data_IF_672008994452
#
_entry.id   IF_672008994452
#
_cell.length_a   1.000
_cell.length_b   1.000
_cell.length_c   1.000
_cell.angle_alpha   90.00
_cell.angle_beta   90.00
_cell.angle_gamma   90.00
#
_symmetry.space_group_name_H-M   'P 1'
#
loop_
_entity.id
_entity.type
_entity.pdbx_description
1 polymer ?
#
# COMPACT_ATOMS: atom_id res chain seq x y z
N UNK A 1 21.56 -18.83 6.87
CA UNK A 1 21.66 -18.55 5.42
C UNK A 1 20.07 -18.00 5.36
N UNK A 2 20.21 -16.81 5.00
CA UNK A 2 18.56 -16.74 4.96
C UNK A 2 18.61 -16.48 3.00
N UNK A 3 17.38 -17.49 2.91
CA UNK A 3 16.90 -17.80 1.66
C UNK A 3 15.71 -16.60 1.02
N UNK A 4 16.31 -15.61 -0.15
CA UNK A 4 15.21 -14.67 -0.53
C UNK A 4 14.21 -15.19 -1.35
N UNK A 5 13.02 -15.01 -1.55
CA UNK A 5 11.70 -15.72 -2.10
C UNK A 5 11.84 -14.48 -3.00
N UNK A 6 12.20 -14.15 -3.88
CA UNK A 6 11.88 -13.49 -4.90
C UNK A 6 9.87 -13.93 -5.80
N UNK A 7 9.50 -12.94 -5.07
CA UNK A 7 8.00 -13.09 -6.19
C UNK A 7 8.29 -12.10 -7.24
N UNK A 8 8.41 -13.27 -8.29
CA UNK A 8 8.41 -13.05 -9.82
C UNK A 8 6.76 -12.53 -10.00
N UNK A 9 6.17 -11.29 -9.77
CA UNK A 9 4.95 -11.37 -10.46
C UNK A 9 4.80 -11.33 -11.99
N UNK A 10 3.98 -12.29 -12.51
CA UNK A 10 4.31 -12.88 -13.93
C UNK A 10 3.73 -11.99 -15.05
N UNK A 11 4.80 -11.02 -15.66
CA UNK A 11 5.05 -9.91 -16.59
C UNK A 11 4.45 -10.70 -18.25
N UNK A 12 3.88 -11.35 -18.37
CA UNK A 12 3.26 -12.29 -19.36
C UNK A 12 1.94 -11.68 -20.05
N UNK A 13 1.31 -10.81 -19.18
CA UNK A 13 -0.24 -10.47 -19.73
C UNK A 13 -0.51 -9.19 -20.58
N UNK A 14 1.10 -8.46 -20.73
CA UNK A 14 1.44 -7.07 -21.80
C UNK A 14 1.62 -7.37 -23.09
N UNK A 15 1.90 -8.76 -23.62
CA UNK A 15 2.81 -8.92 -24.97
C UNK A 15 1.75 -9.42 -26.09
N UNK A 16 0.42 -9.39 -25.87
CA UNK A 16 -0.35 -10.15 -26.67
C UNK A 16 -1.71 -9.25 -27.29
N UNK A 17 -1.10 -8.16 -27.89
CA UNK A 17 -2.31 -7.79 -28.98
C UNK A 17 -0.95 -7.23 -30.33
N UNK A 18 -0.94 -7.76 -31.34
CA UNK A 18 -0.37 -7.71 -32.21
C UNK A 18 -0.33 -8.83 -33.36
N UNK A 19 -0.66 -8.76 -34.47
CA UNK A 19 -1.24 -9.35 -35.32
C UNK A 19 -0.64 -10.53 -36.07
N UNK A 20 -1.21 -11.60 -36.35
CA UNK A 20 -0.80 -12.88 -36.66
C UNK A 20 0.43 -13.36 -38.22
N UNK A 21 0.36 -14.05 -38.58
CA UNK A 21 0.57 -14.62 -39.53
C UNK A 21 0.84 -16.19 -39.41
N UNK A 22 0.42 -17.05 -39.96
CA UNK A 22 0.20 -18.79 -40.22
C UNK A 22 1.67 -18.99 -40.46
N UNK A 23 2.00 -20.43 -39.50
CA UNK A 23 2.62 -21.74 -40.55
C UNK A 23 2.63 -22.61 -39.41
N UNK A 24 2.83 -24.00 -40.06
CA UNK A 24 2.16 -25.20 -39.26
C UNK A 24 3.02 -25.84 -38.43
N UNK A 25 3.08 -26.71 -37.45
CA UNK A 25 2.87 -28.27 -36.56
C UNK A 25 4.25 -29.19 -37.32
N UNK A 26 4.94 -29.23 -36.13
CA UNK A 26 5.11 -31.13 -35.68
C UNK A 26 5.76 -30.83 -34.21
N UNK A 27 5.11 -31.57 -33.89
CA UNK A 27 5.46 -32.79 -33.33
C UNK A 27 6.67 -33.20 -32.34
N UNK A 28 6.54 -33.95 -30.65
CA UNK A 28 7.67 -34.78 -30.63
C UNK A 28 8.37 -35.04 -29.75
N UNK A 29 8.53 -35.10 -28.36
CA UNK A 29 9.79 -35.12 -27.45
C UNK A 29 9.54 -35.42 -25.93
N UNK A 30 9.07 -36.83 -25.52
CA UNK A 30 8.72 -37.30 -23.97
C UNK A 30 10.37 -36.69 -23.23
N UNK A 31 10.40 -36.50 -21.73
CA UNK A 31 10.94 -36.73 -20.32
C UNK A 31 10.81 -35.43 -19.66
N UNK A 32 10.36 -35.63 -18.02
CA UNK A 32 10.48 -37.23 -17.14
C UNK A 32 10.85 -36.24 -16.13
N UNK A 33 10.34 -36.13 -14.51
CA UNK A 33 10.75 -34.94 -13.66
C UNK A 33 9.93 -35.05 -12.66
N UNK A 34 9.99 -36.25 -11.95
CA UNK A 34 9.18 -36.29 -10.17
C UNK A 34 9.59 -35.76 -9.48
N UNK A 35 9.10 -34.61 -9.00
CA UNK A 35 9.69 -34.42 -7.96
C UNK A 35 8.21 -32.61 -6.71
N UNK A 36 7.26 -33.00 -7.50
CA UNK A 36 6.13 -31.94 -6.66
C UNK A 36 5.15 -32.77 -6.15
N UNK A 37 5.22 -33.82 -5.97
CA UNK A 37 3.43 -34.36 -5.45
C UNK A 37 3.65 -34.48 -3.81
N UNK A 38 4.90 -34.08 -3.05
CA UNK A 38 5.27 -34.41 -1.41
C UNK A 38 4.63 -33.26 -0.93
N UNK A 39 4.66 -32.17 -1.31
CA UNK A 39 4.64 -30.97 -0.41
C UNK A 39 3.09 -30.18 0.02
N UNK A 40 2.06 -30.80 -0.99
CA UNK A 40 0.65 -30.56 -1.03
C UNK A 40 -0.28 -30.90 0.22
N UNK A 41 0.03 -32.13 0.42
CA UNK A 41 -0.41 -32.84 1.42
C UNK A 41 -0.39 -32.61 3.00
N UNK A 42 0.38 -31.56 3.17
CA UNK A 42 0.60 -31.03 4.31
C UNK A 42 -0.02 -29.23 4.86
N UNK A 43 0.14 -28.74 3.98
CA UNK A 43 -1.01 -27.44 3.66
C UNK A 43 -2.26 -27.81 3.73
N UNK A 44 -3.15 -28.74 3.23
CA UNK A 44 -4.71 -29.44 2.82
C UNK A 44 -4.83 -29.63 4.89
N UNK A 45 -4.19 -30.71 5.47
CA UNK A 45 -4.73 -30.82 6.97
C UNK A 45 -4.41 -29.28 7.97
N UNK A 46 -3.64 -28.49 7.55
CA UNK A 46 -3.51 -27.06 8.55
C UNK A 46 -5.35 -26.39 7.95
N UNK A 47 -5.58 -26.64 6.83
CA UNK A 47 -6.81 -25.33 6.59
C UNK A 47 -8.24 -26.68 7.16
N UNK A 48 -8.12 -27.67 7.17
CA UNK A 48 -9.51 -28.66 7.73
C UNK A 48 -9.33 -28.56 9.04
N UNK A 49 -8.27 -27.93 10.29
CA UNK A 49 -8.70 -27.93 11.23
C UNK A 49 -8.62 -26.51 11.75
N UNK A 50 -8.80 -24.97 10.89
CA UNK A 50 -9.38 -24.18 11.30
C UNK A 50 -11.04 -23.88 11.19
N UNK A 51 -11.87 -25.53 10.75
CA UNK A 51 -13.14 -24.97 10.44
C UNK A 51 -13.87 -25.94 11.47
N UNK A 52 -13.24 -26.40 12.65
CA UNK A 52 -13.56 -27.04 13.86
C UNK A 52 -13.84 -26.48 15.51
N UNK A 53 -13.65 -25.40 15.41
CA UNK A 53 -13.91 -24.34 16.43
C UNK A 53 -15.37 -23.91 16.80
N UNK A 54 -16.36 -24.27 17.87
CA UNK A 54 -17.58 -23.39 18.05
C UNK A 54 -17.35 -22.41 17.93
N UNK A 55 -18.71 -21.74 17.28
CA UNK A 55 -19.13 -20.50 17.65
C UNK A 55 -19.71 -19.97 18.65
N UNK A 56 -19.35 -19.00 19.97
CA UNK A 56 -20.02 -18.70 20.68
C UNK A 56 -20.78 -17.22 20.88
N UNK A 57 -22.22 -17.79 20.66
CA UNK A 57 -23.23 -16.69 20.61
C UNK A 57 -22.94 -15.88 21.95
N UNK A 58 -23.61 -14.68 21.77
CA UNK A 58 -24.44 -13.45 22.45
C UNK A 58 -25.26 -14.13 23.82
N UNK A 59 -25.13 -12.62 24.73
CA UNK A 59 -25.59 -12.24 25.07
C UNK A 59 -25.32 -11.07 26.61
N UNK A 60 -25.96 -9.92 26.82
CA UNK A 60 -26.41 -8.72 27.78
C UNK A 60 -25.84 -9.12 29.51
N UNK A 61 -25.27 -8.21 30.13
CA UNK A 61 -26.54 -6.76 29.65
C UNK A 61 -25.29 -6.13 31.13
N UNK A 62 -25.27 -4.99 31.36
CA UNK A 62 -25.75 -3.77 32.47
C UNK A 62 -26.15 -2.40 32.31
N UNK A 63 -26.92 -1.46 32.50
CA UNK A 63 -27.05 -0.22 32.57
C UNK A 63 -26.69 0.24 34.07
N UNK A 64 -26.86 1.64 33.78
CA UNK A 64 -27.58 2.86 34.79
C UNK A 64 -26.13 3.18 35.46
N UNK A 65 -26.07 4.59 36.14
CA UNK A 65 -26.75 5.55 36.58
C UNK A 65 -25.84 6.84 37.06
N UNK A 66 -26.32 7.79 36.47
CA UNK A 66 -26.39 9.15 37.24
C UNK A 66 -24.91 9.42 38.27
N UNK A 67 -24.98 10.72 38.23
CA UNK A 67 -25.28 12.40 37.63
C UNK A 67 -24.50 13.44 39.00
N UNK A 68 -24.13 14.66 38.68
CA UNK A 68 -24.65 15.56 39.72
C UNK A 68 -23.22 16.55 39.86
N UNK A 69 -23.41 18.08 39.63
CA UNK A 69 -22.47 18.80 40.97
C UNK A 69 -21.67 19.04 40.42
N UNK A 70 -21.31 20.61 39.52
CA UNK A 70 -21.46 21.30 39.75
C UNK A 70 -20.71 22.20 40.69
N UNK A 71 -20.30 23.42 40.16
CA UNK A 71 -19.55 24.90 40.84
C UNK A 71 -18.36 24.95 40.41
N UNK A 72 -17.63 26.19 40.90
CA UNK A 72 -17.39 27.05 40.13
C UNK A 72 -16.44 28.24 40.64
N UNK A 73 -16.43 29.30 39.98
CA UNK A 73 -15.54 30.45 40.44
C UNK A 73 -14.08 30.20 40.56
N UNK A 74 -13.55 31.09 39.50
CA UNK A 74 -12.60 32.48 40.10
C UNK A 74 -11.08 32.31 39.63
N UNK A 75 -10.64 32.85 39.70
CA UNK A 75 -8.98 33.54 40.20
C UNK A 75 -8.21 34.07 38.91
N UNK A 76 -8.62 35.40 38.03
CA UNK A 76 -7.77 36.10 37.33
C UNK A 76 -6.77 36.61 38.19
N UNK A 77 -5.53 36.46 37.93
CA UNK A 77 -4.51 38.06 38.29
C UNK A 77 -3.14 37.89 37.18
N UNK A 78 -3.76 38.10 36.74
CA UNK A 78 -2.25 39.52 35.53
C UNK A 78 -1.11 40.01 36.37
N UNK A 79 -0.40 39.55 36.21
CA UNK A 79 1.37 40.24 36.59
C UNK A 79 1.77 40.16 35.32
N UNK A 80 1.92 41.10 34.68
CA UNK A 80 3.08 41.46 33.46
C UNK A 80 4.63 42.28 34.33
N UNK A 81 5.25 41.30 34.34
CA UNK A 81 6.87 41.40 34.60
C UNK A 81 7.59 41.25 33.31
N UNK A 82 8.34 42.31 32.75
CA UNK A 82 9.14 42.22 31.62
C UNK A 82 10.41 42.41 31.86
N UNK A 83 10.79 41.20 31.78
CA UNK A 83 12.14 40.69 31.44
C UNK A 83 12.61 40.32 30.10
N UNK A 84 13.46 41.52 30.25
CA UNK A 84 14.53 41.64 28.83
C UNK A 84 15.84 40.37 28.86
N UNK A 85 15.26 39.10 29.03
CA UNK A 85 16.46 38.61 29.28
C UNK A 85 16.59 37.65 27.36
N UNK A 86 18.42 38.64 27.41
CA UNK A 86 19.37 38.75 26.61
C UNK A 86 19.55 36.85 26.57
N UNK A 87 19.17 36.27 25.63
CA UNK A 87 19.14 34.52 25.73
C UNK A 87 20.08 34.66 24.14
N UNK A 88 21.44 34.65 24.45
CA UNK A 88 22.40 34.28 23.75
C UNK A 88 22.28 33.02 23.37
N UNK A 89 21.65 32.70 22.25
CA UNK A 89 21.35 31.56 21.25
C UNK A 89 22.57 31.25 20.92
N UNK A 90 23.35 30.33 21.77
CA UNK A 90 24.66 29.95 21.39
C UNK A 90 23.63 29.10 20.20
N UNK A 91 24.09 28.81 19.34
CA UNK A 91 23.87 27.53 18.17
C UNK A 91 24.22 26.54 19.22
N UNK A 92 22.66 25.39 19.16
CA UNK A 92 23.12 24.09 19.77
C UNK A 92 23.91 23.70 18.40
N UNK A 93 25.04 23.06 18.64
CA UNK A 93 25.38 22.23 17.08
C UNK A 93 24.20 21.17 17.21
N UNK A 94 23.35 21.42 15.75
CA UNK A 94 22.59 20.90 15.19
C UNK A 94 22.56 19.03 15.67
N UNK A 95 21.55 18.74 16.50
CA UNK A 95 21.96 17.23 17.07
C UNK A 95 22.62 16.10 15.91
N UNK A 96 22.97 15.29 16.57
CA UNK A 96 24.55 14.69 15.67
C UNK A 96 23.67 14.52 14.13
N UNK A 97 23.71 14.86 12.78
CA UNK A 97 23.31 14.28 12.01
C UNK A 97 24.11 13.00 11.95
N UNK A 98 22.89 12.28 12.08
CA UNK A 98 22.97 10.61 12.24
C UNK A 98 24.15 10.19 11.17
N UNK A 99 25.20 10.59 11.57
CA UNK A 99 26.40 9.87 11.25
C UNK A 99 26.24 8.64 10.58
N UNK A 100 26.33 8.54 9.01
CA UNK A 100 26.28 7.01 8.63
C UNK A 100 27.78 5.95 9.17
N UNK A 101 27.71 6.04 10.57
CA UNK A 101 29.44 5.53 10.99
C UNK A 101 28.93 3.59 10.99
N UNK A 102 29.61 4.00 9.60
CA UNK A 102 30.64 2.92 9.47
C UNK A 102 30.27 1.53 10.05
N UNK A 103 29.27 0.59 10.60
CA UNK A 103 29.29 -0.77 10.83
C UNK A 103 28.28 -1.84 10.07
N UNK A 104 28.42 -2.98 9.52
CA UNK A 104 29.25 -3.07 8.77
C UNK A 104 28.76 -3.16 6.95
N UNK A 105 29.83 -2.80 6.39
CA UNK A 105 29.14 -2.57 4.88
C UNK A 105 29.19 -4.16 4.17
N UNK A 106 28.37 -4.21 3.89
CA UNK A 106 28.10 -5.63 3.01
C UNK A 106 29.15 -6.01 2.28
N UNK A 107 30.58 -7.23 2.48
CA UNK A 107 31.51 -7.18 1.93
C UNK A 107 31.87 -7.10 0.42
N UNK A 108 32.82 -6.68 0.05
CA UNK A 108 32.59 -5.65 -1.70
C UNK A 108 32.75 -6.64 -2.89
N UNK A 109 32.77 -7.89 -2.60
CA UNK A 109 33.11 -8.94 -3.60
C UNK A 109 31.07 -9.57 -3.61
N UNK A 110 30.68 -9.29 -2.39
CA UNK A 110 28.96 -9.88 -2.71
C UNK A 110 28.24 -8.64 -3.01
N UNK A 111 28.77 -7.34 -3.03
CA UNK A 111 28.44 -5.73 -3.57
C UNK A 111 28.52 -6.41 -4.85
N UNK A 112 29.88 -6.35 -5.47
CA UNK A 112 29.78 -6.41 -7.02
C UNK A 112 29.84 -7.54 -7.66
N UNK A 113 28.41 -8.87 -7.04
CA UNK A 113 28.19 -9.72 -7.45
C UNK A 113 26.39 -9.57 -7.42
N UNK A 114 25.77 -8.40 -6.61
CA UNK A 114 24.83 -7.57 -6.81
C UNK A 114 24.92 -7.24 -7.80
N UNK A 115 25.80 -6.29 -8.22
CA UNK A 115 25.79 -5.01 -9.09
C UNK A 115 25.56 -5.77 -10.28
N UNK A 116 26.14 -6.45 -10.70
CA UNK A 116 26.81 -7.37 -11.77
C UNK A 116 25.08 -8.15 -12.01
N UNK A 117 24.57 -8.71 -11.27
CA UNK A 117 22.97 -9.21 -11.58
C UNK A 117 22.20 -8.12 -11.72
N UNK A 118 22.12 -6.71 -10.97
CA UNK A 118 21.50 -5.63 -11.50
C UNK A 118 21.77 -5.43 -12.97
N UNK A 119 22.96 -4.92 -13.11
CA UNK A 119 22.91 -5.03 -14.27
C UNK A 119 22.51 -5.57 -15.53
N UNK A 120 22.75 -7.07 -15.53
CA UNK A 120 22.20 -8.09 -16.17
C UNK A 120 20.78 -8.38 -16.36
N UNK A 121 20.13 -7.81 -15.28
CA UNK A 121 18.78 -7.83 -15.32
C UNK A 121 18.21 -6.26 -15.69
N UNK A 122 19.11 -5.10 -16.07
CA UNK A 122 18.60 -4.50 -16.38
C UNK A 122 18.71 -4.21 -18.05
N UNK A 123 19.55 -4.73 -18.78
CA UNK A 123 20.19 -5.20 -19.86
C UNK A 123 19.12 -6.08 -20.65
N UNK A 124 18.68 -7.29 -19.60
CA UNK A 124 17.92 -8.44 -20.31
C UNK A 124 16.11 -7.58 -20.26
N UNK A 125 15.67 -6.98 -19.45
CA UNK A 125 14.73 -6.12 -19.53
C UNK A 125 14.40 -4.65 -19.87
N UNK A 126 15.50 -4.36 -20.72
CA UNK A 126 15.60 -2.88 -20.83
C UNK A 126 15.11 -1.97 -19.95
N UNK A 127 15.63 -2.09 -18.70
CA UNK A 127 14.68 -1.07 -17.74
C UNK A 127 16.28 0.13 -17.72
N UNK A 128 15.56 1.07 -17.84
CA UNK A 128 15.92 2.54 -18.19
C UNK A 128 16.94 3.13 -16.79
N UNK A 129 16.11 2.84 -15.65
CA UNK A 129 16.80 3.27 -14.17
C UNK A 129 16.21 2.91 -13.40
N UNK A 130 16.66 2.49 -12.37
CA UNK A 130 16.75 2.12 -11.15
C UNK A 130 17.28 2.38 -10.30
N UNK A 131 16.62 2.33 -8.82
CA UNK A 131 17.10 2.44 -7.40
C UNK A 131 16.77 1.66 -6.21
N UNK A 132 18.17 1.27 -5.81
CA UNK A 132 18.13 -0.54 -4.92
C UNK A 132 18.69 -0.20 -3.83
N UNK A 133 17.90 0.02 -2.48
CA UNK A 133 18.33 -0.28 -1.26
C UNK A 133 18.45 -1.58 -0.70
N UNK A 134 19.37 -1.91 0.36
CA UNK A 134 19.26 -3.01 1.16
C UNK A 134 19.34 -3.07 2.55
N UNK A 135 18.06 -3.42 2.97
CA UNK A 135 18.13 -3.41 4.65
C UNK A 135 18.06 -4.34 5.21
N UNK A 136 18.70 -4.62 6.39
CA UNK A 136 18.96 -5.54 7.37
C UNK A 136 18.99 -5.48 8.48
N UNK A 137 18.62 -6.17 9.42
CA UNK A 137 18.07 -5.47 11.08
C UNK A 137 17.96 -4.18 11.08
N UNK A 138 16.59 -3.86 10.28
CA UNK A 138 16.69 -2.78 10.60
C UNK A 138 17.35 -1.39 10.15
N UNK A 139 18.35 -1.60 9.72
CA UNK A 139 19.60 -0.62 9.09
C UNK A 139 19.79 -0.94 7.36
N UNK A 140 19.79 0.57 7.10
CA UNK A 140 20.12 0.87 5.71
C UNK A 140 21.54 -0.21 5.47
N UNK A 141 22.09 -1.05 4.44
CA UNK A 141 23.53 -1.39 4.72
C UNK A 141 23.68 -1.27 3.40
N UNK A 142 23.47 -0.57 2.03
CA UNK A 142 23.52 -0.23 0.55
C UNK A 142 22.02 0.66 -0.03
N UNK A 143 22.72 1.54 -0.68
CA UNK A 143 21.90 1.94 -1.73
C UNK A 143 22.35 2.55 -2.86
N UNK A 144 21.72 2.01 -3.94
CA UNK A 144 22.35 2.79 -5.20
C UNK A 144 21.50 2.94 -5.91
N UNK A 145 21.79 4.42 -7.15
CA UNK A 145 20.80 3.83 -8.47
C UNK A 145 21.77 3.47 -9.45
N UNK A 146 20.87 2.91 -10.54
CA UNK A 146 21.99 2.52 -12.19
C UNK A 146 21.15 3.37 -12.95
N UNK A 147 21.90 3.45 -14.11
CA UNK A 147 21.05 3.97 -15.57
C UNK A 147 20.57 5.26 -14.93
N UNK A 148 19.91 5.64 -16.24
CA UNK A 148 18.82 7.06 -16.43
C UNK A 148 17.64 7.42 -15.34
N UNK A 149 17.33 8.16 -14.94
CA UNK A 149 16.46 8.57 -14.26
C UNK A 149 15.16 9.51 -14.76
N UNK A 150 16.52 10.49 -16.18
CA UNK A 150 15.51 10.74 -17.28
C UNK A 150 16.93 10.22 -18.61
N UNK A 151 16.59 10.00 -19.71
CA UNK A 151 16.99 9.69 -21.18
C UNK A 151 17.25 10.58 -21.92
N UNK A 152 16.60 11.73 -21.81
CA UNK A 152 16.42 12.40 -23.08
C UNK A 152 17.57 13.74 -22.09
N UNK A 153 16.81 14.17 -21.02
CA UNK A 153 18.62 14.97 -20.44
C UNK A 153 19.60 14.42 -19.91
N UNK A 154 19.79 13.07 -19.97
CA UNK A 154 21.06 12.35 -19.42
C UNK A 154 21.19 12.35 -17.42
N UNK A 155 20.13 12.20 -17.24
CA UNK A 155 19.77 12.31 -15.40
C UNK A 155 20.12 11.07 -14.71
N UNK A 156 21.54 10.97 -14.17
CA UNK A 156 21.80 9.54 -13.38
C UNK A 156 20.70 9.31 -12.57
N UNK A 157 20.54 8.08 -12.49
CA UNK A 157 19.75 7.56 -11.23
C UNK A 157 19.89 7.62 -10.20
N UNK A 158 19.98 8.02 -8.75
CA UNK A 158 20.76 7.58 -7.81
C UNK A 158 19.78 6.92 -6.68
N UNK A 159 20.05 6.76 -5.53
CA UNK A 159 19.55 6.64 -4.39
C UNK A 159 18.18 7.24 -4.17
N UNK A 160 18.16 8.91 -4.35
CA UNK A 160 17.25 9.75 -3.92
C UNK A 160 16.49 9.81 -4.78
N UNK A 161 16.76 9.42 -6.18
CA UNK A 161 15.77 9.31 -7.27
C UNK A 161 13.91 9.39 -7.03
N UNK A 162 13.37 9.87 -7.15
CA UNK A 162 11.71 9.70 -6.94
C UNK A 162 11.27 8.61 -7.96
N UNK A 163 10.04 7.91 -7.89
CA UNK A 163 9.39 7.42 -8.48
C UNK A 163 8.16 7.12 -8.48
N UNK A 164 6.88 7.13 -9.66
CA UNK A 164 5.68 6.87 -9.28
C UNK A 164 5.92 5.03 -8.77
N UNK A 165 5.00 5.14 -7.19
CA UNK A 165 5.41 4.15 -6.32
C UNK A 165 3.90 2.92 -6.81
N UNK A 166 3.21 3.35 -8.15
CA UNK A 166 1.90 2.42 -8.25
C UNK A 166 1.34 2.21 -7.25
N UNK A 167 1.33 0.43 -7.77
CA UNK A 167 0.03 -0.29 -6.53
C UNK A 167 0.60 -0.49 -5.13
N UNK A 168 2.47 -0.03 -4.97
CA UNK A 168 2.32 0.13 -3.11
C UNK A 168 2.04 0.91 -2.91
N UNK A 169 1.54 2.40 -3.55
CA UNK A 169 0.65 3.32 -2.91
C UNK A 169 -0.71 2.73 -1.60
N UNK A 170 -1.17 1.49 -2.41
CA UNK A 170 -2.29 0.72 -1.73
C UNK A 170 -1.87 0.45 0.10
N UNK A 171 -0.65 0.48 -0.08
CA UNK A 171 -0.49 -0.32 1.78
C UNK A 171 -0.12 0.70 2.28
N UNK A 172 -0.03 1.82 2.22
CA UNK A 172 -0.29 3.29 2.37
C UNK A 172 -1.40 4.02 3.35
N UNK A 173 -2.43 3.54 2.16
CA UNK A 173 -3.80 3.65 2.46
C UNK A 173 -4.27 2.79 3.21
N UNK A 174 -3.79 1.48 3.35
CA UNK A 174 -4.32 0.39 4.03
C UNK A 174 -3.87 0.68 5.90
N UNK A 175 -2.65 1.23 5.64
CA UNK A 175 -2.60 1.56 7.03
C UNK A 175 -3.00 2.76 7.76
N UNK A 176 -3.50 4.02 6.58
CA UNK A 176 -4.23 5.09 6.95
C UNK A 176 -5.48 4.65 7.08
N UNK A 177 -5.94 3.42 6.82
CA UNK A 177 -7.72 2.85 7.18
C UNK A 177 -7.79 2.43 8.43
N UNK A 178 -6.44 1.59 8.59
CA UNK A 178 -6.63 0.56 10.02
C UNK A 178 -6.16 1.56 11.04
N UNK A 179 -5.13 3.13 11.15
CA UNK A 179 -5.35 3.53 12.25
C UNK A 179 -6.51 4.22 12.19
N UNK A 180 -7.20 4.98 11.47
CA UNK A 180 -8.61 5.39 11.68
C UNK A 180 -9.43 4.29 12.44
N UNK A 181 -9.64 2.68 12.02
CA UNK A 181 -10.47 2.34 12.97
C UNK A 181 -10.02 1.88 14.08
N UNK A 182 -8.48 1.61 14.49
CA UNK A 182 -7.94 1.62 15.93
C UNK A 182 -8.16 2.35 16.71
N UNK A 183 -8.28 3.98 16.56
CA UNK A 183 -8.73 5.34 16.47
C UNK A 183 -10.46 5.46 17.27
N UNK A 184 -10.94 4.30 16.82
CA UNK A 184 -13.12 4.43 16.61
C UNK A 184 -13.13 5.64 15.58
N UNK A 185 -12.79 5.89 14.57
CA UNK A 185 -12.99 7.24 13.96
C UNK A 185 -13.82 6.17 12.33
N UNK A 186 -13.17 5.58 12.16
CA UNK A 186 -13.76 3.84 10.98
C UNK A 186 -14.01 3.21 11.58
N UNK A 187 -15.45 2.63 11.32
CA UNK A 187 -15.84 1.27 11.54
C UNK A 187 -15.62 0.62 10.23
N UNK A 188 -14.85 -0.86 10.48
CA UNK A 188 -14.57 -1.61 9.09
C UNK A 188 -15.80 -2.25 8.68
N UNK A 189 -16.81 -2.50 8.98
CA UNK A 189 -17.94 -3.45 9.10
C UNK A 189 -18.96 -2.46 8.55
N UNK A 190 -18.79 -1.01 8.82
CA UNK A 190 -20.06 -0.39 8.40
C UNK A 190 -20.04 0.09 6.93
N UNK A 191 -21.32 0.30 6.46
CA UNK A 191 -21.97 0.86 5.63
C UNK A 191 -20.60 1.77 4.32
N UNK A 192 -19.84 1.94 3.45
CA UNK A 192 -18.66 2.66 3.04
C UNK A 192 -19.77 4.28 2.96
N UNK A 193 -20.84 4.36 3.18
CA UNK A 193 -21.13 5.62 2.44
C UNK A 193 -21.05 6.70 3.46
N UNK A 194 -21.62 5.90 4.97
CA UNK A 194 -20.96 6.58 6.01
C UNK A 194 -19.93 7.41 6.72
N UNK A 195 -18.96 7.04 5.43
CA UNK A 195 -17.52 7.87 5.37
C UNK A 195 -17.53 8.35 4.04
N UNK A 196 -17.83 7.76 2.74
CA UNK A 196 -17.64 7.84 1.21
C UNK A 196 -19.66 8.46 0.95
N UNK A 197 -20.24 9.47 1.53
CA UNK A 197 -21.29 9.98 0.72
C UNK A 197 -21.57 10.16 -0.62
N UNK A 198 -20.60 10.30 -1.11
CA UNK A 198 -19.93 10.90 -2.77
C UNK A 198 -20.52 9.23 -3.40
N UNK A 199 -19.86 8.12 -3.00
CA UNK A 199 -20.11 6.69 -3.69
C UNK A 199 -21.59 6.40 -3.20
N UNK A 200 -22.58 5.80 -4.11
CA UNK A 200 -23.56 5.74 -4.53
C UNK A 200 -24.23 4.61 -3.93
N UNK A 201 -25.17 4.45 -2.95
CA UNK A 201 -25.99 2.93 -2.81
C UNK A 201 -25.76 1.95 -3.92
N UNK A 202 -25.10 0.67 -3.60
CA UNK A 202 -24.97 -0.39 -4.31
C UNK A 202 -26.10 -1.68 -4.14
N UNK A 203 -26.59 -2.62 -5.14
CA UNK A 203 -27.53 -3.15 -4.24
C UNK A 203 -27.13 -4.39 -3.13
N UNK A 204 -26.00 -4.30 -2.73
CA UNK A 204 -25.16 -5.01 -1.66
C UNK A 204 -24.46 -3.77 -1.20
N UNK A 205 -24.35 -4.14 0.73
CA UNK A 205 -23.30 -2.88 1.13
C UNK A 205 -21.90 -3.16 1.12
N UNK A 206 -21.34 -2.50 0.81
CA UNK A 206 -19.66 -2.59 0.38
C UNK A 206 -19.49 -2.09 2.08
N UNK A 207 -18.36 -2.05 2.76
CA UNK A 207 -17.84 -1.94 3.66
C UNK A 207 -16.05 -2.15 3.38
N UNK A 208 -15.47 -0.69 4.16
CA UNK A 208 -13.95 -0.72 4.03
C UNK A 208 -13.31 -2.16 4.46
N UNK A 209 -13.79 -2.69 4.95
CA UNK A 209 -13.28 -4.89 4.92
C UNK A 209 -12.75 -5.39 3.88
N UNK A 210 -13.96 -5.14 3.28
CA UNK A 210 -14.12 -5.72 1.78
C UNK A 210 -13.33 -5.13 0.71
N UNK A 211 -13.26 -3.32 1.08
CA UNK A 211 -12.49 -2.99 -0.30
C UNK A 211 -11.18 -3.33 -0.04
N UNK A 212 -10.34 -3.64 1.44
CA UNK A 212 -9.45 -3.81 1.67
C UNK A 212 -8.77 -5.11 1.15
N UNK A 213 -9.27 -5.82 1.16
CA UNK A 213 -9.36 -7.19 1.20
C UNK A 213 -9.87 -7.90 -0.60
N UNK A 214 -10.18 -6.59 -1.64
CA UNK A 214 -10.60 -6.45 -3.00
C UNK A 214 -11.30 -7.31 -3.46
N UNK A 215 -12.61 -7.77 -2.53
CA UNK A 215 -13.71 -8.77 -2.49
C UNK A 215 -15.30 -7.70 -2.11
N UNK A 216 -15.06 -6.33 -2.84
CA UNK A 216 -16.10 -5.92 -2.79
C UNK A 216 -17.07 -5.64 -4.27
N UNK A 217 -16.36 -6.40 -5.14
CA UNK A 217 -16.98 -6.63 -6.30
C UNK A 217 -16.94 -5.07 -7.44
N UNK A 218 -16.42 -3.84 -6.90
CA UNK A 218 -16.17 -3.02 -7.34
C UNK A 218 -15.42 -3.40 -8.81
N UNK A 219 -15.09 -2.63 -9.89
CA UNK A 219 -14.59 -3.72 -10.98
C UNK A 219 -13.25 -2.77 -10.95
N UNK A 220 -11.92 -3.56 -11.54
CA UNK A 220 -10.82 -2.80 -12.22
C UNK A 220 -10.93 -1.90 -13.69
N UNK A 221 -9.64 -1.57 -13.94
CA UNK A 221 -9.53 -1.12 -15.20
C UNK A 221 -10.15 -1.82 -16.42
N UNK A 222 -11.64 -1.07 -17.05
CA UNK A 222 -11.81 -1.64 -18.34
C UNK A 222 -11.31 -1.21 -19.81
N UNK A 223 -10.93 -0.24 -19.62
CA UNK A 223 -10.34 0.58 -21.24
C UNK A 223 -8.57 1.08 -20.57
N UNK A 224 -8.00 0.89 -21.88
CA UNK A 224 -6.53 1.48 -21.69
C UNK A 224 -6.52 3.21 -21.36
N UNK A 225 -7.05 4.30 -21.43
CA UNK A 225 -7.17 5.07 -20.94
C UNK A 225 -7.44 5.43 -19.70
N UNK A 226 -7.81 4.60 -19.13
CA UNK A 226 -7.90 4.58 -17.43
C UNK A 226 -6.08 3.73 -16.67
N UNK A 227 -5.53 2.66 -17.77
CA UNK A 227 -4.32 2.64 -17.27
C UNK A 227 -3.28 3.49 -17.13
N UNK A 228 -3.15 3.89 -18.58
CA UNK A 228 -1.99 5.25 -18.60
C UNK A 228 -2.75 6.83 -18.59
N UNK A 229 -3.97 7.26 -18.05
CA UNK A 229 -4.07 8.40 -17.62
C UNK A 229 -3.18 8.94 -16.72
N UNK A 230 -2.95 10.33 -17.11
CA UNK A 230 -1.95 11.21 -16.54
C UNK A 230 -2.81 12.53 -15.76
N UNK A 231 -4.39 12.42 -16.19
CA UNK A 231 -5.41 13.32 -15.38
C UNK A 231 -4.95 13.83 -13.79
N UNK A 232 -4.83 15.08 -13.66
CA UNK A 232 -4.29 15.23 -12.12
C UNK A 232 -6.22 15.67 -11.71
N UNK A 233 -6.28 15.33 -10.28
CA UNK A 233 -7.53 15.26 -9.57
C UNK A 233 -7.17 15.72 -8.44
N UNK A 234 -7.74 17.17 -8.25
CA UNK A 234 -7.72 17.73 -7.27
C UNK A 234 -8.02 17.30 -6.02
N UNK A 235 -9.40 17.23 -5.81
CA UNK A 235 -10.44 15.84 -5.27
C UNK A 235 -10.31 14.25 -5.29
N UNK A 236 -10.11 13.70 -3.88
CA UNK A 236 -10.31 12.42 -4.28
C UNK A 236 -12.04 11.94 -5.12
N UNK A 237 -13.31 12.57 -4.25
CA UNK A 237 -14.46 12.50 -5.04
C UNK A 237 -14.19 12.80 -6.55
N UNK A 238 -14.09 13.71 -7.14
CA UNK A 238 -13.63 13.83 -8.83
C UNK A 238 -13.26 12.82 -9.16
N UNK A 239 -12.34 11.54 -9.01
CA UNK A 239 -11.94 9.95 -9.22
C UNK A 239 -13.19 9.04 -9.28
N UNK A 240 -14.06 9.24 -8.78
CA UNK A 240 -15.04 8.43 -8.13
C UNK A 240 -16.17 8.46 -9.46
N UNK A 241 -16.11 9.19 -10.34
CA UNK A 241 -17.12 9.88 -11.36
C UNK A 241 -16.72 8.90 -13.02
N UNK A 242 -15.52 7.89 -12.35
CA UNK A 242 -14.73 7.13 -13.61
C UNK A 242 -16.03 6.18 -13.50
N UNK A 243 -15.93 5.50 -12.21
CA UNK A 243 -16.63 3.96 -12.34
C UNK A 243 -18.09 3.86 -11.20
N UNK A 244 -18.16 5.25 -10.21
CA UNK A 244 -19.20 4.76 -8.92
C UNK A 244 -20.41 4.51 -9.39
N UNK A 245 -20.94 4.56 -10.90
CA UNK A 245 -22.48 4.09 -11.83
C UNK A 245 -22.31 2.58 -11.92
N UNK A 246 -21.00 2.14 -12.12
CA UNK A 246 -21.10 0.84 -12.60
C UNK A 246 -21.46 -0.46 -11.90
N UNK A 247 -21.92 -1.34 -12.40
CA UNK A 247 -22.12 -2.22 -11.55
C UNK A 247 -21.62 -3.07 -10.86
N UNK A 248 -22.14 -3.84 -9.40
CA UNK A 248 -21.19 -4.52 -9.10
C UNK A 248 -20.56 -5.69 -9.81
N UNK A 249 -19.44 -6.09 -10.12
CA UNK A 249 -19.33 -7.45 -10.80
C UNK A 249 -19.07 -8.88 -10.20
N UNK A 250 -19.50 -8.90 -8.74
CA UNK A 250 -19.94 -9.71 -8.06
C UNK A 250 -20.93 -9.62 -6.86
N UNK A 251 -21.35 -9.99 -5.68
CA UNK A 251 -21.68 -9.62 -4.23
C UNK A 251 -20.74 -9.63 -3.39
N UNK A 252 -20.54 -8.36 -3.01
CA UNK A 252 -19.18 -8.40 -2.22
C UNK A 252 -18.91 -9.36 -1.17
N UNK A 253 -17.63 -10.15 -0.87
CA UNK A 253 -17.61 -11.17 -0.56
C UNK A 253 -17.18 -12.49 -1.01
N UNK A 254 -18.18 -12.55 -1.91
CA UNK A 254 -18.20 -13.72 -2.94
C UNK A 254 -16.89 -14.43 -3.45
N UNK A 255 -16.15 -13.30 -3.95
CA UNK A 255 -14.61 -13.37 -4.54
C UNK A 255 -14.03 -12.13 -4.64
N UNK A 256 -12.53 -12.69 -4.81
CA UNK A 256 -11.44 -11.68 -5.16
C UNK A 256 -11.46 -11.24 -6.15
N UNK A 257 -11.41 -9.68 -6.29
CA UNK A 257 -11.35 -9.13 -7.95
C UNK A 257 -10.33 -7.79 -7.32
N UNK A 258 -9.07 -7.88 -7.68
CA UNK A 258 -8.29 -6.85 -7.76
C UNK A 258 -8.91 -5.51 -8.22
N UNK A 259 -9.29 -4.32 -7.37
CA UNK A 259 -9.43 -2.93 -7.79
C UNK A 259 -8.31 -2.01 -7.48
N UNK A 260 -8.40 -1.16 -8.59
CA UNK A 260 -7.59 0.16 -7.77
C UNK A 260 -8.64 1.00 -7.72
N UNK A 261 -9.95 1.27 -8.28
CA UNK A 261 -11.08 1.87 -7.91
C UNK A 261 -11.57 1.81 -6.73
N UNK A 262 -11.79 0.33 -5.73
CA UNK A 262 -12.00 0.15 -4.46
C UNK A 262 -11.17 0.75 -3.60
N UNK A 263 -9.38 1.36 -3.63
CA UNK A 263 -8.95 2.11 -3.12
C UNK A 263 -8.93 3.77 -3.52
N UNK A 264 -9.81 4.15 -4.05
CA UNK A 264 -10.56 5.87 -4.64
C UNK A 264 -11.60 5.66 -3.85
N UNK A 265 -12.66 4.58 -3.17
CA UNK A 265 -13.09 5.09 -2.60
C UNK A 265 -12.84 4.85 -0.70
N UNK A 266 -11.91 3.83 -0.80
CA UNK A 266 -11.23 4.21 0.58
C UNK A 266 -10.38 5.60 1.19
N UNK A 267 -9.72 6.02 -0.30
CA UNK A 267 -9.49 7.47 -0.11
C UNK A 267 -10.23 8.35 0.28
N UNK A 268 -11.92 8.24 -0.18
CA UNK A 268 -12.97 8.69 -0.04
C UNK A 268 -13.26 8.95 1.16
N UNK A 269 -13.60 7.89 2.03
CA UNK A 269 -13.72 7.23 3.30
C UNK A 269 -12.55 7.55 4.36
N UNK A 270 -11.15 7.70 4.01
CA UNK A 270 -10.08 8.34 4.84
C UNK A 270 -10.43 9.82 4.96
N UNK A 271 -10.97 10.73 4.38
CA UNK A 271 -11.66 11.82 4.48
C UNK A 271 -12.84 12.46 5.00
N UNK A 272 -13.63 11.32 4.97
CA UNK A 272 -14.64 11.76 5.56
C UNK A 272 -14.49 11.26 7.18
N UNK A 273 -14.04 10.03 7.56
CA UNK A 273 -13.22 9.68 8.74
C UNK A 273 -12.66 10.83 9.59
N UNK A 274 -11.80 11.12 8.81
CA UNK A 274 -11.06 11.94 9.63
C UNK A 274 -11.09 13.50 9.32
N UNK A 275 -11.62 14.01 8.61
CA UNK A 275 -12.09 15.29 8.25
C UNK A 275 -10.47 16.31 7.38
N UNK A 276 -10.06 15.17 7.00
CA UNK A 276 -8.62 15.97 6.51
C UNK A 276 -9.02 14.98 5.03
N UNK A 277 -7.98 15.93 4.14
CA UNK A 277 -7.56 15.44 2.78
C UNK A 277 -6.94 14.63 2.62
N UNK A 278 -6.76 13.33 2.22
CA UNK A 278 -5.96 12.21 1.80
C UNK A 278 -4.70 12.46 1.86
N UNK A 279 -4.36 13.17 1.24
CA UNK A 279 -3.27 13.80 1.09
C UNK A 279 -2.51 14.59 2.72
N UNK A 280 -3.44 15.34 3.46
CA UNK A 280 -2.92 15.45 4.45
C UNK A 280 -2.50 14.41 5.42
N UNK A 281 -3.43 13.81 5.54
CA UNK A 281 -3.55 12.20 6.32
C UNK A 281 -2.17 11.89 6.46
N UNK A 282 -1.88 11.32 4.91
CA UNK A 282 -1.15 10.23 4.77
C UNK A 282 0.24 10.73 4.93
N UNK A 283 0.72 12.47 4.89
CA UNK A 283 1.52 12.90 5.13
C UNK A 283 2.47 12.41 6.24
#
# INVERSE_FOLDING_TARGET
MARALALAGDARALAASGGGLHMARAAGGTTGGGGVRRGLSRIRRANEALHSLPRMRSRDAIASESAGGRHMRRGLRVLLTLTVTTFLVAQRPSGPHVGFSAFGQLASARLTEIERAIRAEMQRQKIPGLSIALVTEHRLRWAKGFGYADLENSVPATEQTVYRLASISKTITAVAVMQLAERGKLDLDAPIQRYCPAFPEKPWPITARQLLAHVSGIRHYKRPEEITSTRHYTRIVDTLEIFKDDPLEHEPGARFTYTTYGYNVLGCAIEGASGMSYLDYVR
#
